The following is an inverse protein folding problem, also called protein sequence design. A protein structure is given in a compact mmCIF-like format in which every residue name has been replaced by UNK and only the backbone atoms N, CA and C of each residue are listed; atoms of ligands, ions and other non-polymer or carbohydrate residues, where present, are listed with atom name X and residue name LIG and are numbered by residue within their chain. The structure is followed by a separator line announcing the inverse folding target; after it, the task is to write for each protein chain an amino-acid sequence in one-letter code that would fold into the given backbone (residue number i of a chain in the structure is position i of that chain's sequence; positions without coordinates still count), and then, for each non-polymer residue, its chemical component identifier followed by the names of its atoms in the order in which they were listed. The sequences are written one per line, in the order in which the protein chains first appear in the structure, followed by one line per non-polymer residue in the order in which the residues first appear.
data_IF_650687716846
#
_entry.id   IF_650687716846
#
_cell.length_a   1.000
_cell.length_b   1.000
_cell.length_c   1.000
_cell.angle_alpha   90.00
_cell.angle_beta   90.00
_cell.angle_gamma   90.00
#
_symmetry.space_group_name_H-M   'P 1'
#
loop_
_entity.id
_entity.type
_entity.pdbx_description
1 polymer ?
#
# COMPACT_ATOMS: atom_id res chain seq x y z
N UNK A 1 -9.23 12.71 -22.09
CA UNK A 1 -10.29 11.72 -22.70
C UNK A 1 -10.57 10.73 -21.48
N UNK A 2 -9.20 9.60 -21.18
CA UNK A 2 -8.98 8.63 -21.01
C UNK A 2 -9.92 8.95 -19.06
N UNK A 3 -9.06 9.40 -18.37
CA UNK A 3 -9.18 9.66 -17.03
C UNK A 3 -11.03 9.93 -16.83
N UNK A 4 -10.90 11.08 -17.69
CA UNK A 4 -12.59 11.44 -17.49
C UNK A 4 -13.65 10.35 -18.09
N UNK A 5 -13.50 9.24 -18.90
CA UNK A 5 -14.34 8.50 -18.91
C UNK A 5 -14.43 7.71 -17.81
N UNK A 6 -13.64 7.39 -17.52
CA UNK A 6 -13.10 6.48 -16.05
C UNK A 6 -13.75 7.09 -15.13
N UNK A 7 -13.69 8.49 -14.69
CA UNK A 7 -14.37 9.29 -13.88
C UNK A 7 -15.86 9.15 -13.80
N UNK A 8 -16.61 8.52 -15.28
CA UNK A 8 -17.83 8.59 -15.22
C UNK A 8 -18.14 6.80 -14.90
N UNK A 9 -17.09 6.05 -15.24
CA UNK A 9 -17.56 5.19 -15.22
C UNK A 9 -18.05 4.20 -13.99
N UNK A 10 -18.90 3.57 -13.24
CA UNK A 10 -19.86 2.55 -12.22
C UNK A 10 -19.31 1.51 -12.23
N UNK A 11 -18.37 1.03 -11.34
CA UNK A 11 -18.06 -0.25 -10.91
C UNK A 11 -19.14 -0.99 -10.40
N UNK A 12 -19.82 -1.96 -10.38
CA UNK A 12 -20.94 -2.94 -9.58
C UNK A 12 -19.87 -4.06 -9.10
N UNK A 13 -19.21 -4.70 -9.72
CA UNK A 13 -19.03 -6.26 -9.84
C UNK A 13 -17.47 -5.96 -10.48
N UNK A 14 -16.32 -6.04 -10.11
CA UNK A 14 -15.09 -6.11 -11.23
C UNK A 14 -14.77 -6.79 -12.00
N UNK A 15 -15.28 -8.71 -12.16
CA UNK A 15 -15.32 -9.34 -12.74
C UNK A 15 -16.09 -9.11 -14.51
N UNK A 16 -17.09 -8.03 -14.17
CA UNK A 16 -18.07 -8.08 -15.27
C UNK A 16 -18.01 -6.52 -15.86
N UNK A 17 -17.50 -5.61 -14.92
CA UNK A 17 -17.13 -4.17 -15.22
C UNK A 17 -15.74 -3.76 -16.02
N UNK A 18 -14.77 -5.01 -15.52
CA UNK A 18 -13.04 -4.62 -15.70
C UNK A 18 -12.94 -6.01 -16.95
N UNK A 19 -12.87 -6.03 -17.91
CA UNK A 19 -12.46 -7.16 -18.85
C UNK A 19 -10.88 -7.82 -18.41
N UNK A 20 -10.57 -8.79 -18.80
CA UNK A 20 -9.32 -9.40 -18.33
C UNK A 20 -8.12 -8.30 -18.95
N UNK A 21 -8.51 -8.06 -20.60
CA UNK A 21 -7.82 -7.61 -21.21
C UNK A 21 -7.67 -5.99 -20.94
N UNK A 22 -8.61 -5.05 -20.43
CA UNK A 22 -8.41 -3.95 -20.12
C UNK A 22 -7.70 -3.77 -18.58
N UNK A 23 -7.56 -4.71 -17.93
CA UNK A 23 -6.65 -5.18 -16.51
C UNK A 23 -5.13 -5.12 -16.91
N UNK A 24 -5.21 -6.18 -17.68
CA UNK A 24 -3.55 -6.19 -18.08
C UNK A 24 -3.06 -4.83 -18.86
N UNK A 25 -3.35 -4.05 -19.52
CA UNK A 25 -3.62 -3.10 -20.05
C UNK A 25 -2.73 -2.20 -19.29
N UNK A 26 -3.92 -1.92 -18.19
CA UNK A 26 -4.01 -0.92 -17.03
C UNK A 26 -2.65 -1.28 -16.33
N UNK A 27 -2.48 -2.45 -16.05
CA UNK A 27 -1.28 -2.81 -15.43
C UNK A 27 0.00 -2.62 -15.83
N UNK A 28 0.14 -2.80 -17.43
CA UNK A 28 0.72 -2.39 -18.29
C UNK A 28 1.69 -0.89 -18.16
N UNK A 29 0.11 -0.12 -18.24
CA UNK A 29 0.56 1.28 -18.12
C UNK A 29 1.08 1.69 -16.67
N UNK A 30 0.22 1.17 -15.82
CA UNK A 30 1.21 1.63 -14.59
C UNK A 30 2.62 1.21 -14.75
N UNK A 31 2.92 -0.14 -15.11
CA UNK A 31 4.43 -0.55 -14.76
C UNK A 31 5.45 0.26 -16.06
N UNK A 32 4.76 1.03 -16.57
CA UNK A 32 5.39 1.86 -18.02
C UNK A 32 6.32 2.65 -17.08
N UNK A 33 7.72 2.69 -18.30
CA UNK A 33 8.89 3.03 -18.09
C UNK A 33 8.81 5.06 -18.25
N UNK A 34 7.88 5.37 -18.87
CA UNK A 34 6.86 6.48 -18.96
C UNK A 34 6.19 7.32 -17.82
N UNK A 35 6.66 7.70 -16.50
CA UNK A 35 6.24 8.61 -15.96
C UNK A 35 5.27 8.89 -15.98
N UNK A 36 4.53 9.48 -17.06
CA UNK A 36 3.19 10.13 -17.35
C UNK A 36 2.43 8.97 -17.42
N UNK A 37 2.67 8.10 -17.95
CA UNK A 37 1.89 6.69 -18.75
C UNK A 37 1.51 6.23 -17.06
N UNK A 38 2.58 5.83 -16.37
CA UNK A 38 2.59 5.44 -15.06
C UNK A 38 1.65 5.71 -14.35
N UNK A 39 1.38 7.13 -14.11
CA UNK A 39 0.42 7.99 -13.53
C UNK A 39 -0.95 7.63 -13.92
N UNK A 40 -0.81 8.05 -15.36
CA UNK A 40 -1.85 8.11 -15.92
C UNK A 40 -2.82 6.55 -15.57
N UNK A 41 -1.91 5.39 -15.39
CA UNK A 41 -2.44 4.28 -15.43
C UNK A 41 -3.15 4.23 -13.78
N UNK A 42 -2.44 4.53 -12.86
CA UNK A 42 -2.60 4.56 -11.78
C UNK A 42 -4.41 5.02 -11.69
N UNK A 43 -4.09 6.72 -12.09
CA UNK A 43 -5.39 7.29 -11.89
C UNK A 43 -6.99 6.41 -12.66
N UNK A 44 -6.35 5.94 -13.75
CA UNK A 44 -7.72 5.60 -14.12
C UNK A 44 -7.98 4.67 -13.41
N UNK A 45 -7.11 3.56 -12.67
CA UNK A 45 -7.28 2.31 -11.84
C UNK A 45 -8.09 2.58 -10.80
N UNK A 46 -7.67 3.96 -9.93
CA UNK A 46 -7.93 4.27 -9.27
C UNK A 46 -9.67 4.71 -9.11
N UNK A 47 -10.15 5.26 -10.05
CA UNK A 47 -12.11 5.62 -10.76
C UNK A 47 -12.37 4.65 -10.73
N UNK A 48 -11.78 3.07 -11.31
CA UNK A 48 -12.54 2.19 -12.01
C UNK A 48 -12.67 1.32 -10.42
N UNK A 49 -12.18 1.24 -9.79
CA UNK A 49 -12.06 0.13 -8.39
C UNK A 49 -12.85 1.39 -7.15
N UNK A 50 -12.45 2.64 -6.83
CA UNK A 50 -13.48 3.11 -5.73
C UNK A 50 -14.64 3.45 -5.96
N UNK A 51 -15.22 2.41 -5.27
CA UNK A 51 -16.68 2.33 -5.22
C UNK A 51 -17.06 3.23 -4.23
N UNK A 52 -16.30 2.98 -3.14
CA UNK A 52 -16.65 4.19 -1.78
C UNK A 52 -16.06 5.30 -1.56
N UNK A 53 -15.55 6.50 -2.72
CA UNK A 53 -15.14 7.44 -2.55
C UNK A 53 -13.73 7.88 -2.11
N UNK A 54 -13.27 6.86 -1.57
CA UNK A 54 -12.03 7.02 -0.67
C UNK A 54 -10.50 7.51 -1.44
N UNK A 55 -10.82 7.65 -2.48
CA UNK A 55 -10.00 7.99 -2.93
C UNK A 55 -9.19 9.32 -2.46
N UNK A 56 -9.69 10.20 -2.57
CA UNK A 56 -8.74 11.14 -1.29
C UNK A 56 -8.67 11.58 -0.27
N UNK A 57 -8.88 10.49 0.61
CA UNK A 57 -8.15 10.34 2.07
C UNK A 57 -7.06 9.11 2.01
N UNK A 58 -6.63 8.85 0.95
CA UNK A 58 -5.40 8.41 0.35
C UNK A 58 -4.42 9.03 -0.50
N UNK A 59 -4.39 10.00 -0.49
CA UNK A 59 -3.98 11.17 -1.57
C UNK A 59 -2.21 11.05 -1.06
N UNK A 60 -2.49 11.03 0.25
CA UNK A 60 -1.11 11.31 0.93
C UNK A 60 -0.98 9.63 1.62
N UNK A 61 0.22 9.32 1.72
CA UNK A 61 0.86 8.59 2.70
C UNK A 61 1.06 8.88 4.01
N UNK A 62 0.05 8.10 5.33
CA UNK A 62 0.64 8.59 6.32
C UNK A 62 0.30 7.42 7.43
N UNK A 63 0.44 7.14 8.82
CA UNK A 63 0.55 6.46 10.05
C UNK A 63 -1.23 6.42 10.29
N UNK A 64 -1.23 5.36 10.45
CA UNK A 64 -2.83 4.68 10.68
C UNK A 64 -3.04 4.24 12.34
N UNK A 65 -3.11 5.36 13.26
CA UNK A 65 -3.28 4.53 14.58
C UNK A 65 -4.82 3.59 15.07
N UNK A 66 -4.21 2.76 15.59
CA UNK A 66 -5.44 1.92 16.39
C UNK A 66 -6.43 2.77 16.47
N UNK A 67 -6.55 3.73 17.63
CA UNK A 67 -7.76 4.49 18.29
C UNK A 67 -8.44 5.64 17.66
N UNK A 68 -7.53 5.86 16.01
CA UNK A 68 -8.09 7.49 15.21
C UNK A 68 -8.95 7.16 14.33
N UNK A 69 -10.28 7.99 14.09
CA UNK A 69 -10.95 8.17 13.26
C UNK A 69 -10.62 8.73 11.94
N UNK A 70 -10.67 8.15 10.87
CA UNK A 70 -10.09 8.30 9.62
C UNK A 70 -11.42 8.64 8.59
N UNK A 71 -12.16 8.32 8.99
CA UNK A 71 -13.62 8.69 8.00
C UNK A 71 -13.45 7.57 6.71
N UNK A 72 -12.73 6.71 6.69
CA UNK A 72 -12.26 5.35 5.94
C UNK A 72 -13.69 4.89 5.69
N UNK A 73 -13.97 4.17 4.20
CA UNK A 73 -15.46 3.39 4.20
C UNK A 73 -14.45 2.17 4.09
N UNK A 74 -14.62 1.25 4.56
CA UNK A 74 -13.95 -0.35 4.63
C UNK A 74 -15.78 -0.99 3.60
N UNK A 75 -15.66 -1.29 2.57
CA UNK A 75 -16.13 -1.84 1.41
C UNK A 75 -17.11 -3.39 2.10
N UNK A 76 -18.06 -3.80 1.87
CA UNK A 76 -18.51 -4.93 2.15
C UNK A 76 -17.83 -5.50 0.42
N UNK A 77 -17.43 -7.18 0.14
CA UNK A 77 -16.86 -7.04 -1.05
C UNK A 77 -17.56 -8.30 -1.36
N UNK A 78 -17.79 -8.95 -2.71
CA UNK A 78 -18.51 -9.88 -3.85
C UNK A 78 -17.04 -11.28 -4.17
N UNK A 79 -17.45 -12.45 -3.59
CA UNK A 79 -16.95 -13.47 -4.08
C UNK A 79 -16.32 -13.54 -5.18
N UNK A 80 -16.95 -12.75 -5.99
CA UNK A 80 -16.40 -12.36 -7.72
C UNK A 80 -15.14 -11.70 -7.45
N UNK A 81 -15.39 -10.43 -6.82
CA UNK A 81 -14.38 -9.41 -6.25
C UNK A 81 -13.02 -10.16 -5.82
N UNK A 82 -13.09 -10.58 -4.78
CA UNK A 82 -12.05 -11.77 -4.66
C UNK A 82 -11.04 -12.58 -5.21
N UNK A 83 -11.87 -12.88 -6.06
CA UNK A 83 -11.81 -13.93 -7.40
C UNK A 83 -11.04 -13.09 -8.44
N UNK A 84 -11.17 -11.83 -8.87
CA UNK A 84 -11.12 -11.45 -9.51
C UNK A 84 -9.74 -10.70 -8.99
N UNK A 85 -9.31 -10.04 -7.99
CA UNK A 85 -8.17 -10.06 -7.30
C UNK A 85 -7.16 -11.07 -6.91
N UNK A 86 -7.49 -12.05 -6.71
CA UNK A 86 -7.06 -13.77 -6.74
C UNK A 86 -6.45 -13.95 -8.20
N UNK A 87 -6.97 -13.83 -9.42
CA UNK A 87 -7.05 -13.86 -10.58
C UNK A 87 -5.48 -12.87 -10.85
N UNK A 88 -5.19 -11.70 -10.65
CA UNK A 88 -4.56 -10.40 -11.07
C UNK A 88 -3.66 -10.31 -10.01
N UNK A 89 -3.38 -11.15 -9.12
CA UNK A 89 -2.34 -10.57 -7.39
C UNK A 89 -1.38 -10.14 -7.82
N UNK A 90 -0.67 -11.50 -8.48
CA UNK A 90 1.01 -11.27 -9.04
C UNK A 90 1.03 -10.23 -10.30
N UNK A 91 0.17 -9.85 -10.75
CA UNK A 91 0.28 -8.96 -11.98
C UNK A 91 0.21 -7.78 -11.43
N UNK A 92 -0.86 -7.27 -10.28
CA UNK A 92 -0.81 -5.83 -9.71
C UNK A 92 0.29 -5.91 -8.85
N UNK A 93 0.98 -6.77 -7.84
CA UNK A 93 2.01 -7.04 -7.15
C UNK A 93 3.53 -6.61 -8.10
N UNK A 94 4.28 -7.06 -9.14
CA UNK A 94 4.73 -7.19 -10.32
C UNK A 94 5.10 -5.22 -10.56
N UNK A 95 3.31 -5.24 -11.46
CA UNK A 95 3.30 -3.36 -11.57
C UNK A 95 3.63 -2.30 -10.62
N UNK A 96 2.83 -2.87 -9.87
CA UNK A 96 3.01 -1.55 -8.53
C UNK A 96 4.56 -1.55 -8.02
N UNK A 97 5.00 -2.56 -7.79
CA UNK A 97 6.59 -2.77 -7.02
C UNK A 97 7.41 -2.04 -8.37
N UNK A 98 7.08 -2.19 -9.85
CA UNK A 98 7.75 -1.76 -10.98
C UNK A 98 7.76 -0.41 -10.75
N UNK A 99 6.47 -0.12 -10.98
CA UNK A 99 5.96 1.44 -10.63
C UNK A 99 6.67 2.60 -9.27
N UNK A 100 6.93 1.87 -8.51
CA UNK A 100 7.27 2.33 -7.74
C UNK A 100 8.81 2.35 -7.55
N UNK A 101 9.83 1.16 -7.58
CA UNK A 101 11.28 1.34 -7.79
C UNK A 101 11.26 2.32 -9.10
N UNK A 102 10.52 2.12 -10.16
CA UNK A 102 11.26 3.20 -11.56
C UNK A 102 10.47 4.78 -11.05
N UNK A 103 9.65 5.22 -10.52
CA UNK A 103 9.13 6.60 -10.40
C UNK A 103 8.60 7.13 -8.77
N UNK A 104 9.57 5.93 -7.86
CA UNK A 104 9.10 6.44 -6.43
C UNK A 104 10.21 7.71 -6.22
N UNK A 105 11.30 8.35 -7.53
CA UNK A 105 11.71 9.52 -7.25
C UNK A 105 11.00 10.72 -6.65
N UNK A 106 9.59 10.63 -7.29
CA UNK A 106 8.74 11.35 -7.76
C UNK A 106 7.63 11.75 -6.66
N UNK A 107 7.23 12.16 -5.68
CA UNK A 107 6.18 12.06 -4.69
C UNK A 107 4.91 11.84 -5.19
N UNK A 108 4.36 12.33 -6.40
CA UNK A 108 2.95 12.33 -6.98
C UNK A 108 2.77 10.92 -7.40
N UNK A 109 4.11 10.37 -8.12
CA UNK A 109 3.99 8.85 -8.34
C UNK A 109 3.60 8.10 -7.39
N UNK A 110 4.42 7.83 -6.49
CA UNK A 110 4.63 7.28 -5.26
C UNK A 110 3.44 7.14 -4.31
N UNK A 111 2.36 9.00 -4.26
CA UNK A 111 1.36 9.14 -3.89
C UNK A 111 0.40 8.41 -4.44
N UNK A 112 0.70 8.18 -5.63
CA UNK A 112 -1.01 7.85 -6.93
C UNK A 112 -0.22 6.28 -6.62
N UNK A 113 0.26 5.49 -6.84
CA UNK A 113 0.80 4.23 -6.59
C UNK A 113 0.21 3.87 -4.91
N UNK A 114 0.60 4.37 -4.43
CA UNK A 114 0.16 4.32 -2.76
C UNK A 114 -1.57 4.30 -2.37
N UNK A 115 -2.17 4.99 -3.08
CA UNK A 115 -4.07 5.39 -3.45
C UNK A 115 -4.19 3.76 -4.08
N UNK A 116 -3.69 3.25 -5.07
CA UNK A 116 -4.10 2.30 -5.43
C UNK A 116 -4.29 1.35 -4.41
N UNK A 117 -3.02 0.78 -3.71
CA UNK A 117 -2.73 -0.35 -2.95
C UNK A 117 -3.68 0.04 -1.96
N UNK A 118 -4.03 1.36 -1.14
CA UNK A 118 -4.75 1.70 -0.25
C UNK A 118 -6.51 1.34 -0.99
N UNK A 119 -6.73 1.52 -1.44
CA UNK A 119 -7.96 1.24 -2.36
C UNK A 119 -8.66 -0.16 -2.72
N UNK A 120 -7.25 -1.03 -3.13
CA UNK A 120 -7.46 -2.35 -3.14
C UNK A 120 -7.82 -2.98 -1.98
N UNK A 121 -6.94 -2.55 -0.67
CA UNK A 121 -7.48 -3.12 0.38
C UNK A 121 -9.09 -2.54 1.16
N UNK A 122 -9.37 -1.68 0.94
CA UNK A 122 -10.72 -1.26 1.40
C UNK A 122 -12.34 -1.59 0.76
N UNK A 123 -11.44 -2.00 -0.84
CA UNK A 123 -12.63 -2.37 -1.45
C UNK A 123 -13.02 -3.82 -1.63
N UNK A 124 -11.94 -4.35 -0.98
CA UNK A 124 -11.63 -6.22 -1.19
C UNK A 124 -11.03 -6.67 0.71
N UNK A 125 -11.51 -5.92 1.80
CA UNK A 125 -10.91 -5.99 2.68
C UNK A 125 -10.65 -7.77 2.94
N UNK A 126 -10.07 -8.70 2.69
CA UNK A 126 -9.91 -10.14 3.06
C UNK A 126 -8.91 -10.52 3.33
N UNK A 127 -8.15 -11.41 3.48
CA UNK A 127 -6.72 -11.92 3.86
C UNK A 127 -6.13 -11.95 2.88
N UNK A 128 -6.29 -11.87 1.59
CA UNK A 128 -5.55 -12.12 0.32
C UNK A 128 -5.29 -10.87 0.21
N UNK A 129 -5.90 -9.53 -0.03
CA UNK A 129 -5.68 -8.17 0.37
C UNK A 129 -4.29 -7.64 1.05
N UNK A 130 -4.71 -8.28 2.23
CA UNK A 130 -4.04 -8.05 3.67
C UNK A 130 -2.59 -8.45 3.18
N UNK A 131 -2.64 -9.75 2.87
CA UNK A 131 -1.13 -10.60 2.54
C UNK A 131 -0.36 -9.64 1.28
N UNK A 132 -1.02 -9.18 0.40
CA UNK A 132 -0.94 -8.47 -0.23
C UNK A 132 -0.30 -7.10 -0.55
N UNK A 133 -0.60 -6.57 0.35
CA UNK A 133 -0.06 -5.13 0.75
C UNK A 133 0.91 -5.48 1.44
N UNK A 134 0.73 -6.31 2.43
CA UNK A 134 1.64 -6.60 2.89
C UNK A 134 3.53 -6.86 2.56
N UNK A 135 3.26 -8.13 1.57
CA UNK A 135 4.59 -8.89 0.87
C UNK A 135 4.76 -7.63 -0.31
N UNK A 136 3.93 -6.63 -0.67
CA UNK A 136 4.47 -5.64 -1.49
C UNK A 136 5.11 -4.50 -0.38
N UNK A 137 4.84 -4.41 0.64
CA UNK A 137 5.79 -3.66 0.89
C UNK A 137 6.79 -3.96 2.17
N UNK A 138 7.02 -5.28 2.12
CA UNK A 138 8.39 -5.69 2.26
C UNK A 138 9.41 -6.14 0.78
N UNK A 139 8.82 -6.12 -0.14
CA UNK A 139 9.28 -6.06 -1.71
C UNK A 139 9.83 -4.81 -1.48
N UNK A 140 9.01 -3.67 -1.86
CA UNK A 140 9.52 -2.27 -1.40
C UNK A 140 10.91 -2.04 -0.59
N UNK A 141 10.82 -2.65 0.94
CA UNK A 141 12.01 -2.63 1.85
C UNK A 141 13.07 -2.95 1.04
N UNK A 142 12.85 -4.28 0.76
CA UNK A 142 13.74 -5.38 0.50
C UNK A 142 15.08 -4.51 -0.82
N UNK A 143 14.15 -4.24 -1.83
CA UNK A 143 14.25 -3.64 -3.09
C UNK A 143 15.01 -2.05 -2.73
N UNK A 144 14.25 -1.76 -1.61
CA UNK A 144 15.60 -0.24 -1.15
C UNK A 144 16.77 -0.78 -0.91
N UNK A 145 17.14 -1.71 0.39
CA UNK A 145 17.84 -2.04 0.30
C UNK A 145 18.99 -2.59 -0.38
N UNK A 146 18.83 -3.40 -1.78
CA UNK A 146 19.59 -4.09 -2.73
C UNK A 146 19.98 -2.62 -3.26
N UNK A 147 19.34 -1.51 -3.75
CA UNK A 147 19.41 -0.84 -4.66
C UNK A 147 20.66 0.24 -4.08
N UNK A 148 21.76 0.76 -4.31
CA UNK A 148 22.73 1.33 -4.62
C UNK A 148 22.70 2.75 -5.20
N UNK A 149 21.63 2.67 -6.37
CA UNK A 149 21.58 3.56 -7.20
C UNK A 149 20.21 4.85 -6.57
N UNK A 150 19.75 4.69 -5.66
CA UNK A 150 18.75 5.03 -4.63
C UNK A 150 19.80 6.53 -4.06
N UNK A 151 19.12 7.15 -3.74
CA UNK A 151 19.37 8.17 -3.07
C UNK A 151 18.90 8.68 -1.69
N UNK A 152 19.54 8.94 -0.90
CA UNK A 152 18.58 9.01 0.22
C UNK A 152 17.19 9.59 0.53
N UNK A 153 16.92 10.63 0.03
CA UNK A 153 15.38 11.02 -0.30
C UNK A 153 14.70 10.24 -0.82
N UNK A 154 14.89 9.00 -1.79
CA UNK A 154 13.89 8.49 -2.32
C UNK A 154 14.12 7.02 -1.93
N UNK A 155 14.99 6.57 -1.02
CA UNK A 155 14.75 5.88 0.06
C UNK A 155 14.10 5.77 0.88
N UNK A 156 14.21 7.14 1.74
CA UNK A 156 13.36 7.46 2.92
C UNK A 156 11.73 7.54 2.50
N UNK A 157 11.36 8.06 1.32
CA UNK A 157 10.14 8.48 1.04
C UNK A 157 9.35 6.89 0.74
N UNK A 158 10.47 6.04 -0.09
CA UNK A 158 10.14 4.11 0.12
C UNK A 158 9.84 3.74 1.25
N UNK A 159 11.11 4.00 2.17
CA UNK A 159 10.17 3.20 3.81
C UNK A 159 9.64 4.05 4.43
N UNK A 160 8.70 4.96 4.02
CA UNK A 160 7.98 5.98 4.34
C UNK A 160 6.69 5.48 4.32
N UNK A 161 6.70 5.27 3.00
CA UNK A 161 5.58 4.72 2.46
C UNK A 161 4.94 3.11 2.62
N UNK A 162 6.36 2.37 3.13
CA UNK A 162 6.20 0.81 3.56
C UNK A 162 5.36 1.03 4.94
N UNK A 163 6.03 2.20 6.60
CA UNK A 163 5.81 2.47 7.07
C UNK A 163 3.55 2.85 7.05
N UNK A 164 3.33 3.50 6.03
CA UNK A 164 2.25 3.98 5.80
C UNK A 164 1.25 2.80 5.32
N UNK A 165 1.52 1.76 4.24
CA UNK A 165 1.10 0.59 3.85
C UNK A 165 0.97 -0.61 5.07
N UNK A 166 2.26 -0.79 5.71
CA UNK A 166 1.61 -1.52 7.09
C UNK A 166 1.02 -0.82 8.21
N UNK A 167 0.74 0.29 8.51
CA UNK A 167 0.06 0.89 9.37
C UNK A 167 -1.75 0.67 8.79
N UNK A 168 -1.78 0.97 7.34
CA UNK A 168 -2.99 1.25 6.70
C UNK A 168 -3.29 -0.57 7.05
N UNK A 169 -2.60 -1.49 6.77
CA UNK A 169 -3.05 -2.93 7.00
C UNK A 169 -3.46 -3.39 8.30
N UNK A 170 -2.50 -3.25 8.91
CA UNK A 170 -2.98 -3.53 10.46
C UNK A 170 -4.48 -2.41 10.94
N UNK A 171 -4.81 -1.24 10.79
CA UNK A 171 -5.91 -0.82 10.95
C UNK A 171 -7.35 -0.89 9.92
N UNK A 172 -7.41 -1.59 8.42
CA UNK A 172 -8.28 -2.24 8.12
C UNK A 172 -8.69 -3.50 8.54
N UNK A 173 -7.69 -3.86 8.61
CA UNK A 173 -7.87 -5.54 9.46
C UNK A 173 -8.15 -6.01 10.77
N UNK A 174 -7.94 -4.47 11.86
CA UNK A 174 -7.56 -4.53 13.07
C UNK A 174 -6.79 -5.54 13.63
N UNK A 175 -5.36 -5.66 13.07
CA UNK A 175 -4.80 -6.46 13.27
C UNK A 175 -3.95 -6.13 14.72
N UNK A 176 -4.25 -6.58 15.67
CA UNK A 176 -3.75 -6.15 17.10
C UNK A 176 -2.60 -6.33 17.54
N UNK A 177 -1.93 -7.62 17.47
CA UNK A 177 -0.73 -8.00 17.91
C UNK A 177 -0.22 -7.81 16.30
N UNK A 178 -0.54 -7.61 15.27
CA UNK A 178 0.71 -6.86 14.07
C UNK A 178 0.79 -5.28 14.46
N UNK A 179 -0.65 -4.19 15.19
CA UNK A 179 -0.41 -3.43 15.59
C UNK A 179 0.72 -2.77 16.71
N UNK A 180 0.69 -3.99 17.62
CA UNK A 180 2.08 -3.77 18.85
C UNK A 180 3.21 -3.83 18.14
N UNK A 181 3.74 -4.40 16.80
CA UNK A 181 4.84 -4.51 16.29
C UNK A 181 5.35 -3.74 15.82
N UNK A 182 4.18 -2.92 14.98
CA UNK A 182 4.50 -1.62 14.34
C UNK A 182 4.74 -0.42 14.96
N UNK A 183 3.78 -0.38 16.62
CA UNK A 183 4.16 0.46 17.00
C UNK A 183 5.68 0.76 17.62
N UNK A 184 6.24 -0.55 17.97
CA UNK A 184 7.40 -0.75 18.37
C UNK A 184 8.50 0.01 17.68
N UNK A 185 7.89 -0.22 16.26
CA UNK A 185 8.78 0.12 15.12
C UNK A 185 8.97 1.89 14.79
N UNK A 186 7.16 2.44 14.85
CA UNK A 186 7.32 3.71 14.88
C UNK A 186 8.35 4.43 15.91
N UNK A 187 8.22 3.69 16.98
CA UNK A 187 8.87 4.50 18.50
C UNK A 187 10.26 4.53 18.41
N UNK A 188 10.53 3.45 17.78
CA UNK A 188 12.03 3.21 17.21
C UNK A 188 12.76 4.55 16.53
N UNK A 189 11.54 4.35 14.98
CA UNK A 189 12.15 5.39 13.90
C UNK A 189 11.53 6.72 14.64
N UNK A 190 10.87 6.91 15.62
CA UNK A 190 10.86 8.76 16.04
C UNK A 190 11.86 9.30 16.80
N UNK A 191 12.16 8.42 17.39
CA UNK A 191 13.47 8.38 18.26
C UNK A 191 14.91 8.88 17.23
N UNK A 192 15.30 7.62 16.44
CA UNK A 192 16.34 7.38 16.22
C UNK A 192 16.66 7.53 14.63
N UNK A 193 15.04 7.76 13.91
CA UNK A 193 15.13 7.77 12.52
C UNK A 193 14.02 8.77 11.94
N UNK A 194 13.58 9.70 12.79
CA UNK A 194 11.95 10.25 12.05
C UNK A 194 12.17 10.76 10.61
N UNK A 195 12.60 10.79 9.67
CA UNK A 195 12.80 10.58 8.42
C UNK A 195 12.08 9.43 7.69
N UNK A 196 12.57 8.38 8.27
CA UNK A 196 11.59 7.12 7.64
C UNK A 196 9.93 6.65 7.73
N UNK A 197 9.61 8.03 8.75
CA UNK A 197 8.07 7.61 8.84
C UNK A 197 8.09 8.61 8.12
N UNK A 198 6.18 8.45 7.68
CA UNK A 198 5.46 9.11 6.95
C UNK A 198 5.26 10.63 7.42
N UNK A 199 4.67 12.13 7.30
CA UNK A 199 4.62 12.10 5.64
C UNK A 199 5.66 12.19 4.81
N UNK A 200 5.16 11.53 3.30
CA UNK A 200 6.35 12.22 2.44
C UNK A 200 6.91 13.46 2.25
N UNK A 201 7.88 14.08 2.34
CA UNK A 201 9.13 15.09 2.32
C UNK A 201 9.17 14.87 0.70
N UNK A 202 9.47 16.43 0.25
CA UNK A 202 10.07 16.77 -1.16
C UNK A 202 11.49 16.49 -0.38
N UNK A 203 12.09 16.87 1.15
CA UNK A 203 13.59 16.86 0.78
C UNK A 203 13.31 16.92 2.32
N UNK A 204 14.13 15.66 2.91
CA UNK A 204 14.37 15.64 4.48
C UNK A 204 15.63 16.22 4.55
N UNK A 205 15.63 16.94 5.94
CA UNK A 205 16.71 17.70 6.65
C UNK A 205 17.55 16.95 7.57
N UNK A 206 18.65 16.77 7.85
CA UNK A 206 19.57 15.85 8.59
C UNK A 206 20.10 16.61 9.77
N UNK A 207 19.88 16.18 10.76
CA UNK A 207 20.18 16.20 12.05
C UNK A 207 21.71 15.55 12.09
N UNK A 208 22.99 16.04 12.27
CA UNK A 208 24.21 15.70 12.44
C UNK A 208 23.88 14.26 13.44
N UNK A 209 23.74 14.42 14.22
CA UNK A 209 22.95 13.42 15.20
C UNK A 209 22.34 11.88 15.09
N UNK A 210 21.86 12.33 13.68
CA UNK A 210 20.24 11.02 13.90
C UNK A 210 21.36 10.28 12.47
N UNK A 211 22.73 9.84 12.85
CA UNK A 211 23.68 8.91 11.64
C UNK A 211 23.14 7.72 11.64
N UNK A 212 22.12 7.25 12.37
CA UNK A 212 22.12 5.35 12.91
C UNK A 212 20.57 5.12 12.07
N UNK A 213 20.32 5.51 10.81
CA UNK A 213 19.23 5.03 9.96
C UNK A 213 18.90 3.75 9.53
N UNK A 214 20.30 3.41 9.12
CA UNK A 214 20.35 1.77 8.57
C UNK A 214 20.07 0.33 9.60
N UNK A 215 19.90 0.99 10.85
CA UNK A 215 19.47 -0.26 11.82
C UNK A 215 18.55 -0.85 11.83
N UNK A 216 19.00 -2.17 11.37
CA UNK A 216 18.39 -3.30 11.66
C UNK A 216 16.83 -3.28 12.27
N UNK A 217 16.80 -3.03 13.30
CA UNK A 217 15.89 -2.71 14.39
C UNK A 217 14.74 -1.46 13.97
N UNK A 218 14.99 -1.01 13.08
CA UNK A 218 14.25 0.15 12.20
C UNK A 218 13.16 -0.35 11.32
N UNK A 219 13.48 -1.50 10.77
CA UNK A 219 12.76 -2.45 9.58
C UNK A 219 11.60 -3.41 10.13
N UNK A 220 11.25 -3.67 8.94
CA UNK A 220 10.15 -4.62 9.25
C UNK A 220 10.86 -6.16 9.19
N UNK A 221 10.63 -7.06 10.06
CA UNK A 221 11.67 -8.33 9.80
C UNK A 221 9.97 -9.40 9.27
N UNK A 222 10.37 -10.24 7.84
CA UNK A 222 9.31 -10.83 7.57
C UNK A 222 8.66 -12.06 8.55
N UNK A 223 9.24 -12.67 9.66
CA UNK A 223 8.96 -13.62 10.62
C UNK A 223 7.28 -13.08 11.44
N UNK A 224 7.98 -11.53 12.16
CA UNK A 224 6.96 -10.66 12.76
C UNK A 224 6.01 -10.48 11.87
N UNK A 225 5.73 -9.83 11.11
CA UNK A 225 4.60 -9.54 9.95
C UNK A 225 3.96 -10.80 9.64
N UNK A 226 4.43 -11.83 9.21
CA UNK A 226 3.95 -12.85 8.87
C UNK A 226 3.20 -13.40 10.20
N UNK A 227 3.45 -13.38 11.51
CA UNK A 227 2.83 -13.48 12.78
C UNK A 227 1.51 -13.15 12.49
N UNK A 228 2.02 -11.53 13.01
CA UNK A 228 0.59 -10.67 12.93
C UNK A 228 -0.60 -10.87 12.19
N UNK A 229 -0.47 -11.02 10.82
CA UNK A 229 -1.12 -11.11 10.01
C UNK A 229 -2.12 -12.44 10.14
N UNK A 230 -0.94 -13.52 10.72
CA UNK A 230 -1.66 -15.25 10.98
C UNK A 230 -2.72 -14.72 12.27
N UNK A 231 -1.92 -14.38 13.31
CA UNK A 231 -2.81 -14.21 14.50
C UNK A 231 -3.97 -13.33 14.03
N UNK A 232 -3.98 -12.26 13.30
CA UNK A 232 -5.07 -11.75 12.61
C UNK A 232 -6.70 -12.66 12.47
N UNK A 233 -5.99 -13.06 11.02
CA UNK A 233 -6.99 -14.22 10.75
C UNK A 233 -7.53 -15.35 11.13
N UNK A 234 -6.62 -15.96 12.01
CA UNK A 234 -6.78 -17.41 12.86
C UNK A 234 -8.00 -16.84 13.92
N UNK A 235 -8.18 -15.73 14.33
CA UNK A 235 -8.83 -15.15 15.45
C UNK A 235 -9.81 -14.90 14.82
N UNK A 236 -10.35 -14.67 13.76
CA UNK A 236 -11.51 -14.84 13.48
C UNK A 236 -12.28 -15.41 12.52
N UNK A 237 -11.72 -16.41 12.34
CA UNK A 237 -11.52 -17.72 11.80
C UNK A 237 -12.81 -18.42 13.26
N UNK A 238 -12.08 -18.39 14.38
CA UNK A 238 -12.51 -18.88 15.61
C UNK A 238 -13.87 -18.26 16.10
N UNK A 239 -13.92 -16.76 15.88
CA UNK A 239 -15.13 -16.11 15.82
C UNK A 239 -16.22 -16.81 15.19
N UNK A 240 -16.47 -17.03 13.97
CA UNK A 240 -17.10 -17.57 12.65
C UNK A 240 -17.51 -18.76 13.09
N UNK A 241 -16.72 -19.50 13.72
CA UNK A 241 -17.62 -20.59 14.40
C UNK A 241 -18.29 -21.05 15.52
N UNK A 242 -18.02 -19.71 15.88
CA UNK A 242 -18.73 -19.64 17.70
C UNK A 242 -19.91 -19.01 17.80
N UNK A 243 -20.46 -18.21 16.21
CA UNK A 243 -22.10 -17.45 16.33
C UNK A 243 -22.44 -18.34 15.15
#
# INVERSE_FOLDING_TARGET
MLEYAAMNYRTKLYKESLPSDVIDSLLKLISSKNMLQSLLGNRVMHYLIDRCNNRLKFDTPRIFYENSKYNIVVNTYHEQDKQFFQKHREAFHASLLTSIMTHGMRQINLESSYTLIALLMVEIPCAYTAAAGVCLAMAIQEATFDNDSFNMNQSHRLHASVMAIMSLVCYIFNAKVFYDYLNTIIDRRAEFAPHLNPPLKRIYEYNQHHVHWDKPELFFEDWEVRYGLWKCFKQDEKKNITS
#
